data_IF_931452635221
#
_entry.id   IF_931452635221
#
_cell.length_a   1.000
_cell.length_b   1.000
_cell.length_c   1.000
_cell.angle_alpha   90.00
_cell.angle_beta   90.00
_cell.angle_gamma   90.00
#
_symmetry.space_group_name_H-M   'P 1'
#
loop_
_entity.id
_entity.type
_entity.pdbx_description
1 polymer ?
#
# COMPACT_ATOMS: atom_id res chain seq x y z
N UNK A 1 -16.03 -23.24 -17.80
CA UNK A 1 -15.27 -22.46 -16.97
C UNK A 1 -15.64 -21.50 -17.30
N UNK A 2 -16.30 -19.99 -16.82
CA UNK A 2 -16.25 -18.83 -17.04
C UNK A 2 -14.78 -18.34 -16.91
N UNK A 3 -14.20 -17.67 -18.11
CA UNK A 3 -13.39 -17.29 -18.27
C UNK A 3 -13.09 -15.52 -18.05
N UNK A 4 -14.00 -15.54 -17.80
CA UNK A 4 -13.91 -13.73 -17.26
C UNK A 4 -12.69 -13.24 -16.66
N UNK A 5 -11.89 -11.94 -16.72
CA UNK A 5 -10.94 -12.02 -16.20
C UNK A 5 -11.32 -11.16 -14.74
N UNK A 6 -10.52 -11.08 -14.12
CA UNK A 6 -10.74 -10.69 -12.50
C UNK A 6 -11.02 -9.18 -12.93
N UNK A 7 -11.97 -8.59 -12.38
CA UNK A 7 -12.33 -7.50 -12.45
C UNK A 7 -11.62 -6.57 -11.57
N UNK A 8 -11.06 -6.59 -10.88
CA UNK A 8 -10.04 -6.26 -10.37
C UNK A 8 -9.05 -5.55 -10.72
N UNK A 9 -8.60 -6.12 -11.91
CA UNK A 9 -7.45 -5.63 -12.69
C UNK A 9 -7.85 -4.66 -13.86
N UNK A 10 -9.46 -4.50 -14.30
CA UNK A 10 -9.81 -3.04 -14.66
C UNK A 10 -9.91 -2.01 -14.08
N UNK A 11 -10.53 -2.41 -12.48
CA UNK A 11 -10.41 -1.15 -11.47
C UNK A 11 -8.94 -0.65 -11.47
N UNK A 12 -8.01 -2.14 -11.23
CA UNK A 12 -6.45 -1.22 -10.96
C UNK A 12 -5.93 -0.50 -12.02
N UNK A 13 -6.06 -0.84 -13.30
CA UNK A 13 -5.91 0.02 -14.45
C UNK A 13 -6.38 1.32 -14.36
N UNK A 14 -7.66 1.05 -13.98
CA UNK A 14 -8.64 2.52 -14.49
C UNK A 14 -7.69 3.89 -12.90
N UNK A 15 -7.46 2.87 -11.89
CA UNK A 15 -6.88 4.44 -10.59
C UNK A 15 -5.40 4.11 -11.43
N UNK A 16 -4.55 3.89 -11.75
CA UNK A 16 -3.01 3.67 -12.27
C UNK A 16 -3.27 4.71 -13.32
N UNK A 17 -4.13 4.88 -14.64
CA UNK A 17 -4.79 5.62 -15.35
C UNK A 17 -4.75 7.39 -14.38
N UNK A 18 -5.81 7.30 -13.65
CA UNK A 18 -6.22 8.75 -13.13
C UNK A 18 -5.34 9.14 -11.85
N UNK A 19 -4.91 8.35 -11.34
CA UNK A 19 -3.02 9.10 -10.78
C UNK A 19 -1.94 9.16 -11.83
N UNK A 20 -2.19 8.75 -12.82
CA UNK A 20 -1.20 9.44 -13.50
C UNK A 20 -1.38 10.70 -14.31
N UNK A 21 -2.96 10.69 -15.00
CA UNK A 21 -3.36 11.66 -15.14
C UNK A 21 -2.85 13.12 -14.00
N UNK A 22 -3.22 12.93 -13.12
CA UNK A 22 -3.01 13.56 -11.81
C UNK A 22 -1.61 14.38 -11.56
N UNK A 23 -1.13 13.49 -11.61
CA UNK A 23 0.93 13.76 -11.61
C UNK A 23 1.11 14.52 -12.78
N UNK A 24 0.72 13.99 -13.91
CA UNK A 24 0.93 14.88 -14.96
C UNK A 24 0.05 16.34 -14.90
N UNK A 25 -0.91 16.44 -14.40
CA UNK A 25 -1.65 17.75 -14.27
C UNK A 25 -0.82 18.73 -12.95
N UNK A 26 -0.04 18.18 -12.50
CA UNK A 26 0.68 18.73 -11.21
C UNK A 26 2.50 19.04 -11.73
N UNK A 27 2.71 18.20 -12.72
CA UNK A 27 4.00 18.32 -13.18
C UNK A 27 3.97 19.75 -13.76
N UNK A 28 5.29 20.82 -13.92
CA UNK A 28 5.20 22.26 -14.18
C UNK A 28 3.71 23.28 -13.93
N UNK A 29 2.53 23.00 -12.81
CA UNK A 29 1.91 23.62 -12.91
C UNK A 29 1.95 24.61 -11.65
N UNK A 30 1.50 25.81 -12.90
CA UNK A 30 1.71 27.38 -12.13
C UNK A 30 0.19 27.63 -11.06
N UNK A 31 0.70 27.90 -9.60
CA UNK A 31 -0.55 27.70 -8.89
C UNK A 31 -1.05 29.08 -9.11
N UNK A 32 -0.67 30.03 -9.48
CA UNK A 32 -1.53 31.39 -9.40
C UNK A 32 -2.15 31.64 -11.20
N UNK A 33 -2.48 30.41 -11.58
CA UNK A 33 -3.13 30.06 -13.09
C UNK A 33 -4.59 29.02 -12.62
N UNK A 34 -5.53 30.17 -13.00
CA UNK A 34 -6.91 29.17 -11.98
C UNK A 34 -7.07 28.71 -13.28
N UNK A 35 -6.84 28.63 -14.79
CA UNK A 35 -6.97 27.80 -15.56
C UNK A 35 -6.25 26.60 -15.32
N UNK A 36 -5.35 26.31 -14.74
CA UNK A 36 -4.10 25.28 -14.49
C UNK A 36 -4.78 24.91 -13.27
N UNK A 37 -5.07 25.27 -12.21
CA UNK A 37 -5.22 25.04 -10.89
C UNK A 37 -6.82 24.01 -11.04
N UNK A 38 -7.47 24.61 -11.84
CA UNK A 38 -8.62 24.07 -12.07
C UNK A 38 -8.62 22.69 -12.54
N UNK A 39 -7.24 22.60 -13.79
CA UNK A 39 -7.22 21.01 -14.29
C UNK A 39 -6.44 20.61 -13.30
N UNK A 40 -5.78 20.62 -12.23
CA UNK A 40 -5.18 19.74 -11.23
C UNK A 40 -6.56 19.39 -10.15
N UNK A 41 -7.39 20.46 -9.96
CA UNK A 41 -8.42 19.78 -9.39
C UNK A 41 -9.19 19.03 -9.64
N UNK A 42 -9.94 18.88 -10.67
CA UNK A 42 -10.53 18.48 -11.74
C UNK A 42 -9.44 16.54 -11.32
N UNK A 43 -8.28 16.49 -11.89
CA UNK A 43 -7.70 15.50 -11.86
C UNK A 43 -7.46 14.84 -10.55
N UNK A 44 -6.99 14.92 -9.64
CA UNK A 44 -7.41 14.88 -8.31
C UNK A 44 -8.43 14.60 -7.61
N UNK A 45 -10.01 14.93 -8.48
CA UNK A 45 -10.98 14.51 -7.91
C UNK A 45 -11.27 13.08 -9.06
N UNK A 46 -10.70 13.09 -9.76
CA UNK A 46 -11.15 11.88 -10.68
C UNK A 46 -9.83 10.70 -9.96
N UNK A 47 -8.90 11.20 -9.83
CA UNK A 47 -8.32 9.86 -8.96
C UNK A 47 -8.71 9.79 -7.97
N UNK A 48 -9.27 10.52 -7.28
CA UNK A 48 -9.79 10.56 -5.86
C UNK A 48 -11.16 8.92 -5.87
N UNK A 49 -11.90 9.61 -6.55
CA UNK A 49 -12.79 8.69 -7.22
C UNK A 49 -12.20 7.52 -7.76
N UNK A 50 -11.31 6.96 -8.60
CA UNK A 50 -11.17 5.87 -9.50
C UNK A 50 -10.38 5.19 -7.99
N UNK A 51 -9.73 5.74 -7.19
CA UNK A 51 -9.05 4.82 -5.96
C UNK A 51 -10.78 4.01 -4.99
N UNK A 52 -11.59 5.27 -4.64
CA UNK A 52 -13.04 4.95 -4.21
C UNK A 52 -13.80 3.93 -4.89
N UNK A 53 -13.59 3.40 -5.99
CA UNK A 53 -14.04 2.74 -7.17
C UNK A 53 -13.35 1.32 -6.85
N UNK A 54 -12.09 1.51 -6.64
CA UNK A 54 -11.28 0.10 -6.76
C UNK A 54 -11.22 -0.04 -5.60
N UNK A 55 -11.35 0.42 -4.26
CA UNK A 55 -11.78 0.01 -2.89
C UNK A 55 -12.88 -0.82 -2.89
N UNK A 56 -13.89 -0.50 -3.72
CA UNK A 56 -15.49 -1.64 -4.11
C UNK A 56 -15.52 -2.77 -4.51
N UNK A 57 -14.19 -2.92 -5.62
CA UNK A 57 -14.00 -4.09 -6.12
C UNK A 57 -13.38 -4.90 -5.36
N UNK A 58 -13.78 -6.29 -5.59
CA UNK A 58 -13.31 -7.83 -5.00
C UNK A 58 -12.94 -8.20 -5.66
N UNK A 59 -11.52 -8.88 -5.67
CA UNK A 59 -10.86 -9.85 -6.45
C UNK A 59 -11.33 -11.11 -6.31
N UNK A 60 -11.53 -11.89 -7.42
CA UNK A 60 -11.83 -13.35 -7.49
C UNK A 60 -11.58 -14.02 -7.74
N UNK A 61 -9.98 -14.17 -7.91
CA UNK A 61 -9.25 -14.93 -8.20
C UNK A 61 -7.98 -14.41 -7.29
N UNK A 62 -6.72 -15.37 -7.24
CA UNK A 62 -5.82 -15.86 -5.88
C UNK A 62 -4.59 -14.40 -7.01
N UNK A 63 -4.50 -14.35 -8.25
CA UNK A 63 -3.95 -13.74 -9.18
C UNK A 63 -4.40 -12.25 -9.20
N UNK A 64 -5.43 -11.82 -8.82
CA UNK A 64 -6.41 -10.64 -8.71
C UNK A 64 -5.89 -10.03 -6.70
N UNK A 65 -5.89 -10.92 -6.52
CA UNK A 65 -5.69 -10.47 -4.93
C UNK A 65 -4.64 -9.99 -4.81
N UNK A 66 -3.22 -10.60 -5.51
CA UNK A 66 -2.18 -10.36 -5.58
C UNK A 66 -2.06 -9.28 -6.03
N UNK A 67 -2.43 -8.88 -7.58
CA UNK A 67 -2.44 -7.69 -7.94
C UNK A 67 -3.20 -6.36 -7.08
N UNK A 68 -4.20 -6.82 -6.63
CA UNK A 68 -4.69 -5.57 -5.22
C UNK A 68 -3.48 -5.22 -4.13
N UNK A 69 -3.09 -6.55 -3.95
CA UNK A 69 -1.87 -6.33 -2.62
C UNK A 69 -0.25 -5.74 -2.93
N UNK A 70 0.26 -5.80 -4.41
CA UNK A 70 1.07 -5.26 -5.03
C UNK A 70 0.68 -3.47 -5.06
N UNK A 71 -0.28 -3.47 -5.73
CA UNK A 71 -1.12 -2.01 -6.04
C UNK A 71 -0.83 -1.12 -4.44
N UNK A 72 -1.52 -1.49 -3.82
CA UNK A 72 -1.51 -0.79 -1.75
C UNK A 72 -0.22 -0.78 -1.79
N UNK A 73 0.27 -2.21 -2.13
CA UNK A 73 2.07 -1.90 -1.08
C UNK A 73 3.02 -0.34 -1.74
N UNK A 74 2.44 -0.43 -3.11
CA UNK A 74 3.38 0.95 -4.23
C UNK A 74 2.65 1.99 -3.53
N UNK A 75 1.74 2.05 -3.13
CA UNK A 75 0.73 3.59 -2.79
C UNK A 75 0.88 3.77 -1.56
N UNK A 76 1.24 2.55 -0.46
CA UNK A 76 1.94 2.87 0.93
C UNK A 76 3.05 3.60 0.94
N UNK A 77 3.82 3.04 -0.06
CA UNK A 77 5.47 2.94 -0.36
C UNK A 77 5.54 4.92 -0.41
N UNK A 78 4.75 5.50 -1.60
CA UNK A 78 4.83 6.46 -2.07
C UNK A 78 3.72 7.54 -0.94
N UNK A 79 2.70 7.44 -0.50
CA UNK A 79 1.78 7.90 0.84
C UNK A 79 2.77 8.32 1.94
N UNK A 80 3.25 6.69 2.44
CA UNK A 80 3.79 6.79 3.83
C UNK A 80 4.81 6.08 3.72
N UNK A 81 5.81 6.78 3.22
CA UNK A 81 7.50 6.34 3.10
C UNK A 81 8.11 5.95 4.46
N UNK A 82 7.73 6.58 5.40
CA UNK A 82 8.10 6.46 7.28
C UNK A 82 7.51 5.25 7.10
N UNK A 83 6.67 4.75 6.95
CA UNK A 83 6.02 3.30 7.35
C UNK A 83 6.39 2.13 7.11
N UNK A 84 6.20 1.22 7.44
CA UNK A 84 6.39 -0.28 7.08
C UNK A 84 5.24 -1.17 6.63
N UNK A 85 4.22 -0.10 6.52
CA UNK A 85 3.44 -0.77 5.30
C UNK A 85 3.27 -1.24 3.91
N UNK A 86 3.85 -0.81 3.33
CA UNK A 86 4.20 -1.15 1.69
C UNK A 86 5.11 -2.36 2.24
N UNK A 87 5.91 -2.20 2.65
CA UNK A 87 7.03 -3.64 3.17
C UNK A 87 6.30 -4.89 3.73
N UNK A 88 5.24 -4.83 4.46
CA UNK A 88 4.17 -6.00 4.84
C UNK A 88 3.10 -6.53 3.61
N UNK A 89 3.07 -5.29 3.07
CA UNK A 89 1.84 -5.58 1.87
C UNK A 89 2.66 -6.49 0.37
N UNK A 90 4.02 -6.06 0.62
CA UNK A 90 5.04 -6.55 -0.71
C UNK A 90 5.30 -7.94 0.07
N UNK A 91 5.50 -8.21 1.44
CA UNK A 91 5.61 -9.34 2.02
C UNK A 91 4.83 -10.45 1.84
N UNK A 92 3.43 -9.96 1.76
CA UNK A 92 1.83 -10.51 1.39
C UNK A 92 1.66 -11.00 0.11
N UNK A 93 1.99 -9.98 -0.93
CA UNK A 93 1.84 -10.35 -2.53
C UNK A 93 3.12 -11.40 -2.63
N UNK A 94 4.19 -11.41 -2.15
CA UNK A 94 4.83 -12.54 -2.54
C UNK A 94 4.83 -14.22 -1.63
N UNK A 95 4.05 -13.73 -0.90
CA UNK A 95 3.47 -15.48 -0.52
C UNK A 95 2.61 -15.65 -1.17
N UNK A 96 1.53 -14.53 -1.62
CA UNK A 96 0.56 -15.27 -2.70
C UNK A 96 0.97 -15.49 -4.16
N UNK A 97 1.97 -14.92 -4.25
CA UNK A 97 2.53 -15.56 -5.61
C UNK A 97 2.81 -16.80 -5.23
N UNK A 98 3.16 -17.90 -4.48
CA UNK A 98 3.49 -19.27 -4.01
C UNK A 98 2.36 -20.22 -4.30
N UNK A 99 2.62 -20.99 -4.87
CA UNK A 99 1.71 -22.14 -5.34
C UNK A 99 1.99 -22.97 -3.86
N UNK A 100 1.32 -22.44 -3.09
CA UNK A 100 1.90 -23.36 -1.47
C UNK A 100 1.15 -24.81 -1.80
N UNK A 101 1.94 -25.63 -1.97
CA UNK A 101 1.82 -27.25 -1.99
C UNK A 101 1.69 -27.71 -0.77
N UNK A 102 1.94 -27.22 0.21
CA UNK A 102 1.54 -27.28 1.62
C UNK A 102 0.82 -26.27 2.42
N UNK A 103 -0.37 -26.96 3.25
CA UNK A 103 -0.67 -25.94 4.23
C UNK A 103 0.00 -24.49 5.12
N UNK A 104 -0.28 -23.82 5.34
CA UNK A 104 0.47 -22.78 6.44
C UNK A 104 0.03 -23.29 7.73
N UNK A 105 1.25 -23.93 8.09
CA UNK A 105 1.32 -24.69 9.21
C UNK A 105 1.78 -23.20 9.78
N UNK A 106 0.89 -22.81 11.34
CA UNK A 106 1.78 -21.75 12.16
C UNK A 106 3.50 -22.51 12.24
N UNK A 107 4.11 -22.06 11.64
CA UNK A 107 5.70 -22.13 12.50
C UNK A 107 5.22 -22.02 14.29
N UNK A 108 4.92 -23.05 14.53
CA UNK A 108 5.48 -22.96 16.15
C UNK A 108 6.25 -22.65 16.26
N UNK A 109 6.13 -21.11 16.97
CA UNK A 109 6.90 -19.87 17.52
C UNK A 109 8.32 -20.22 17.84
N UNK A 110 9.40 -20.48 16.78
CA UNK A 110 10.64 -20.49 17.07
C UNK A 110 11.04 -18.85 17.28
N UNK A 111 10.03 -18.52 18.30
CA UNK A 111 10.94 -17.48 19.17
C UNK A 111 12.53 -17.94 19.48
N UNK A 112 13.35 -17.27 18.31
CA UNK A 112 14.86 -17.12 18.52
C UNK A 112 14.45 -16.33 19.53
N UNK A 113 14.73 -16.20 20.77
CA UNK A 113 15.12 -15.98 21.81
C UNK A 113 16.41 -15.11 21.62
N UNK A 114 15.96 -14.24 20.76
CA UNK A 114 16.68 -12.50 20.91
C UNK A 114 17.28 -12.27 22.06
N UNK A 115 18.14 -12.58 22.66
CA UNK A 115 18.15 -11.64 24.04
C UNK A 115 18.43 -10.40 23.80
N UNK A 116 17.79 -9.39 23.06
CA UNK A 116 17.82 -8.25 23.16
C UNK A 116 17.78 -7.67 24.76
N UNK A 117 19.10 -7.42 25.58
CA UNK A 117 18.98 -6.91 26.11
C UNK A 117 18.80 -5.22 26.36
N UNK A 118 17.60 -5.12 26.50
CA UNK A 118 16.74 -3.89 26.95
C UNK A 118 18.00 -2.97 27.79
N UNK A 119 18.94 -2.87 26.62
CA UNK A 119 19.79 -1.58 27.69
C UNK A 119 19.41 -0.23 27.71
N UNK A 120 18.40 0.26 28.79
CA UNK A 120 17.65 1.33 29.04
C UNK A 120 18.65 2.31 28.66
N UNK A 121 18.35 3.20 27.72
CA UNK A 121 19.33 4.45 27.14
C UNK A 121 19.06 5.59 28.05
N UNK A 122 17.87 5.78 28.89
CA UNK A 122 17.64 6.37 30.05
C UNK A 122 18.10 5.95 31.11
N UNK A 123 18.73 6.49 32.20
CA UNK A 123 19.35 6.37 33.70
C UNK A 123 17.95 6.50 34.30
N UNK A 124 17.69 5.88 35.18
CA UNK A 124 16.46 6.14 36.18
C UNK A 124 17.31 7.29 36.89
N UNK A 125 16.94 8.66 37.22
CA UNK A 125 17.18 9.51 38.28
C UNK A 125 17.17 8.75 39.82
N UNK A 126 18.51 8.18 40.31
CA UNK A 126 18.15 7.40 41.76
C UNK A 126 18.49 8.70 42.45
N UNK A 127 17.71 8.87 43.40
CA UNK A 127 17.70 8.89 44.79
C UNK A 127 18.41 10.41 44.70
N UNK A 128 17.46 12.15 44.56
CA UNK A 128 17.25 13.03 45.84
C UNK A 128 17.61 13.01 47.10
N UNK A 129 18.41 13.59 48.11
CA UNK A 129 18.34 12.95 49.14
C UNK A 129 17.18 13.52 50.37
N UNK A 130 17.51 13.02 51.44
CA UNK A 130 17.20 13.23 52.78
C UNK A 130 15.39 13.19 53.07
#
# INVERSE_FOLDING_TARGET
>A
MNTEPDPVFAAIAAADEAQREHLAALDGLDEDSDAQMRRANAAADAETKAFEQLTQVMPTTQAGLRALVERYAVEAEETERWSVGGSYLRHIARVLACESTCPFRPVERQFCEFRQELVRAIPNPVGGPS
#
